data_IF_926232134432
#
_entry.id   IF_926232134432
#
_cell.length_a   1.000
_cell.length_b   1.000
_cell.length_c   1.000
_cell.angle_alpha   90.00
_cell.angle_beta   90.00
_cell.angle_gamma   90.00
#
_symmetry.space_group_name_H-M   'P 1'
#
loop_
_entity.id
_entity.type
_entity.pdbx_description
1 polymer ?
#
# COMPACT_ATOMS: atom_id res chain seq x y z
N UNK A 1 32.54 -21.60 -9.16
CA UNK A 1 31.54 -20.73 -8.84
C UNK A 1 31.36 -19.20 -9.01
N UNK A 2 33.32 -18.78 -8.41
CA UNK A 2 33.26 -17.41 -7.90
C UNK A 2 33.22 -16.49 -9.40
N UNK A 3 33.28 -17.00 -10.59
CA UNK A 3 33.73 -15.87 -11.63
C UNK A 3 32.23 -15.75 -12.63
N UNK A 4 31.35 -16.10 -12.06
CA UNK A 4 29.90 -15.56 -12.76
C UNK A 4 29.22 -14.64 -12.23
N UNK A 5 29.54 -13.85 -10.92
CA UNK A 5 29.02 -12.61 -9.96
C UNK A 5 28.76 -11.59 -10.82
N UNK A 6 29.64 -11.16 -11.45
CA UNK A 6 30.09 -9.71 -11.87
C UNK A 6 29.19 -9.91 -13.80
N UNK A 7 28.90 -10.79 -14.08
CA UNK A 7 28.20 -10.44 -15.47
C UNK A 7 27.11 -9.86 -15.52
N UNK A 8 27.12 -9.07 -16.80
CA UNK A 8 25.95 -8.68 -16.42
C UNK A 8 24.07 -9.04 -16.94
N UNK A 9 23.52 -8.83 -16.05
CA UNK A 9 22.34 -9.24 -16.05
C UNK A 9 21.50 -9.02 -16.85
N UNK A 10 20.70 -9.31 -17.55
CA UNK A 10 20.03 -9.66 -19.16
C UNK A 10 18.42 -9.27 -18.72
N UNK A 11 17.52 -9.58 -17.26
CA UNK A 11 16.18 -9.41 -17.00
C UNK A 11 15.32 -9.62 -17.97
N UNK A 12 15.68 -11.04 -18.36
CA UNK A 12 14.80 -11.83 -19.48
C UNK A 12 13.09 -11.92 -19.13
N UNK A 13 12.93 -11.80 -17.78
CA UNK A 13 11.94 -12.17 -16.99
C UNK A 13 10.94 -10.94 -16.68
N UNK A 14 11.64 -9.80 -17.50
CA UNK A 14 10.66 -8.48 -17.68
C UNK A 14 10.79 -8.02 -18.52
N UNK A 15 9.61 -7.48 -19.13
CA UNK A 15 9.41 -6.98 -20.56
C UNK A 15 10.47 -6.18 -20.87
N UNK A 16 10.34 -5.81 -22.12
CA UNK A 16 11.94 -5.06 -22.31
C UNK A 16 11.96 -3.49 -22.15
N UNK A 17 10.30 -2.94 -22.44
CA UNK A 17 10.03 -1.20 -21.72
C UNK A 17 10.62 -1.68 -20.24
N UNK A 18 10.73 -2.35 -19.50
CA UNK A 18 10.21 -2.64 -17.70
C UNK A 18 12.00 -2.88 -17.29
N UNK A 19 12.77 -2.86 -18.11
CA UNK A 19 14.54 -3.66 -17.56
C UNK A 19 15.41 -2.29 -16.81
N UNK A 20 16.32 -2.28 -16.45
CA UNK A 20 16.83 -1.64 -15.75
C UNK A 20 17.30 -1.04 -17.06
N UNK A 21 17.99 0.88 -16.73
CA UNK A 21 18.32 1.31 -17.74
C UNK A 21 20.06 1.68 -18.06
N UNK A 22 20.76 0.94 -16.77
CA UNK A 22 22.01 0.19 -16.45
C UNK A 22 22.17 -1.02 -16.34
N UNK A 23 23.81 -1.70 -16.73
CA UNK A 23 23.58 -3.01 -16.40
C UNK A 23 23.79 -2.98 -15.01
N UNK A 24 23.19 -4.24 -14.40
CA UNK A 24 23.20 -4.68 -13.22
C UNK A 24 23.91 -6.15 -13.16
N UNK A 25 24.94 -6.62 -11.95
CA UNK A 25 25.42 -7.64 -11.59
C UNK A 25 24.09 -8.66 -11.38
N UNK A 26 24.72 -9.96 -12.11
CA UNK A 26 23.64 -11.37 -12.03
C UNK A 26 23.27 -11.07 -10.05
N UNK A 27 24.15 -11.17 -9.42
CA UNK A 27 23.82 -11.22 -7.99
C UNK A 27 22.16 -10.50 -7.63
N UNK A 28 22.85 -9.35 -7.97
CA UNK A 28 21.26 -8.24 -7.59
C UNK A 28 20.22 -8.59 -8.25
N UNK A 29 20.29 -8.98 -9.67
CA UNK A 29 19.04 -9.40 -10.50
C UNK A 29 18.57 -10.77 -9.90
N UNK A 30 19.21 -11.46 -9.21
CA UNK A 30 19.06 -12.57 -8.28
C UNK A 30 17.93 -12.12 -7.08
N UNK A 31 18.66 -11.40 -6.07
CA UNK A 31 17.78 -10.31 -4.97
C UNK A 31 16.79 -9.78 -5.57
N UNK A 32 16.55 -9.26 -6.88
CA UNK A 32 15.48 -8.55 -7.34
C UNK A 32 14.57 -9.21 -7.40
N UNK A 33 14.73 -10.48 -8.06
CA UNK A 33 13.46 -11.71 -8.54
C UNK A 33 12.71 -11.98 -7.45
N UNK A 34 13.82 -12.23 -6.57
CA UNK A 34 13.17 -12.81 -5.05
C UNK A 34 12.65 -11.99 -4.37
N UNK A 35 13.02 -10.96 -4.33
CA UNK A 35 12.19 -9.51 -3.73
C UNK A 35 10.72 -9.24 -4.19
N UNK A 36 11.07 -9.21 -5.91
CA UNK A 36 9.92 -8.79 -6.58
C UNK A 36 8.68 -9.96 -6.72
N UNK A 37 9.40 -11.27 -6.72
CA UNK A 37 8.08 -12.08 -6.20
C UNK A 37 7.41 -12.45 -5.35
N UNK A 38 8.27 -12.11 -4.24
CA UNK A 38 7.54 -11.79 -2.88
C UNK A 38 6.33 -10.20 -2.61
N UNK A 39 6.96 -9.53 -3.00
CA UNK A 39 6.01 -8.01 -3.28
C UNK A 39 4.93 -8.32 -4.65
N UNK A 40 4.91 -9.20 -5.44
CA UNK A 40 4.04 -9.41 -6.20
C UNK A 40 2.42 -10.55 -5.32
N UNK A 41 3.39 -11.56 -4.46
CA UNK A 41 2.05 -12.47 -4.09
C UNK A 41 1.89 -11.98 -2.75
N UNK A 42 2.36 -10.61 -1.73
CA UNK A 42 2.14 -9.79 -0.97
C UNK A 42 0.71 -9.13 -1.06
N UNK A 43 1.46 -8.41 -2.29
CA UNK A 43 0.30 -7.47 -3.20
C UNK A 43 -0.95 -8.52 -3.70
N UNK A 44 -0.90 -9.89 -4.00
CA UNK A 44 -1.93 -10.58 -4.11
C UNK A 44 -2.79 -10.17 -2.64
N UNK A 45 -2.02 -11.58 -1.93
CA UNK A 45 -3.13 -11.42 -0.43
C UNK A 45 -3.63 -9.75 0.27
N UNK A 46 -2.77 -9.28 0.12
CA UNK A 46 -3.23 -7.57 0.59
C UNK A 46 -4.82 -7.45 -0.43
N UNK A 47 -5.10 -7.90 -1.30
CA UNK A 47 -6.23 -7.18 -2.29
C UNK A 47 -7.39 -8.84 -1.60
N UNK A 48 -7.01 -9.91 -1.82
CA UNK A 48 -8.10 -10.87 -2.00
C UNK A 48 -9.20 -11.12 -0.58
N UNK A 49 -9.16 -10.28 0.65
CA UNK A 49 -10.44 -10.33 1.03
C UNK A 49 -11.00 -8.96 0.64
N UNK A 50 -10.82 -7.44 0.18
CA UNK A 50 -11.73 -6.61 -0.32
C UNK A 50 -12.51 -7.29 -1.37
N UNK A 51 -12.05 -8.14 -2.04
CA UNK A 51 -12.77 -9.21 -3.62
C UNK A 51 -13.76 -10.07 -3.01
N UNK A 52 -13.29 -10.76 -2.01
CA UNK A 52 -13.71 -12.03 -1.56
C UNK A 52 -14.74 -11.88 -0.56
N UNK A 53 -15.05 -10.62 0.12
CA UNK A 53 -15.61 -10.04 1.70
C UNK A 53 -17.03 -10.66 1.43
N UNK A 54 -18.27 -10.36 0.01
CA UNK A 54 -19.34 -11.05 0.47
C UNK A 54 -19.64 -12.74 0.63
N UNK A 55 -18.33 -13.41 -0.10
CA UNK A 55 -18.28 -14.88 -0.01
C UNK A 55 -18.06 -15.09 1.09
N UNK A 56 -16.62 -14.33 1.90
CA UNK A 56 -16.28 -14.85 3.20
C UNK A 56 -17.73 -14.62 4.09
N UNK A 57 -17.96 -13.26 4.50
CA UNK A 57 -19.16 -13.32 4.95
C UNK A 57 -20.28 -14.18 4.69
N UNK A 58 -20.58 -14.66 3.87
CA UNK A 58 -21.77 -15.72 4.27
C UNK A 58 -21.18 -16.43 4.78
N UNK A 59 -19.94 -17.50 4.56
CA UNK A 59 -19.97 -18.59 4.66
C UNK A 59 -19.06 -18.78 6.40
N UNK A 60 -19.17 -17.19 6.69
CA UNK A 60 -18.60 -17.28 8.29
C UNK A 60 -19.42 -16.32 8.88
N UNK A 61 -21.21 -16.12 8.39
CA UNK A 61 -22.01 -15.50 8.70
C UNK A 61 -21.84 -14.15 9.54
N UNK A 62 -20.62 -13.34 8.91
CA UNK A 62 -20.37 -12.13 9.38
C UNK A 62 -21.33 -11.11 9.44
N UNK A 63 -22.07 -10.17 10.45
CA UNK A 63 -22.92 -9.01 9.96
C UNK A 63 -22.34 -8.11 9.15
N UNK A 64 -23.51 -7.49 8.69
CA UNK A 64 -23.51 -6.45 7.83
C UNK A 64 -22.25 -5.50 8.09
N UNK A 65 -22.78 -4.94 9.14
CA UNK A 65 -21.96 -4.21 10.06
C UNK A 65 -20.74 -4.01 10.38
N UNK A 66 -20.38 -5.69 10.43
CA UNK A 66 -19.21 -5.75 10.85
C UNK A 66 -18.01 -5.90 9.84
N UNK A 67 -18.78 -6.03 8.41
CA UNK A 67 -17.70 -6.18 7.39
C UNK A 67 -16.67 -4.85 7.36
N UNK A 68 -17.09 -3.65 7.13
CA UNK A 68 -15.78 -2.85 7.49
C UNK A 68 -14.98 -2.90 8.89
N UNK A 69 -15.80 -3.07 9.65
CA UNK A 69 -15.52 -3.15 10.83
C UNK A 69 -13.84 -4.03 10.93
N UNK A 70 -14.34 -5.05 10.06
CA UNK A 70 -13.21 -6.03 10.32
C UNK A 70 -12.24 -5.87 9.49
N UNK A 71 -11.93 -4.73 8.16
CA UNK A 71 -11.15 -4.11 7.55
C UNK A 71 -10.10 -3.02 8.28
N UNK A 72 -10.93 -2.76 8.81
CA UNK A 72 -10.51 -1.27 9.73
C UNK A 72 -9.30 -1.94 10.70
N UNK A 73 -9.85 -3.40 11.87
CA UNK A 73 -8.41 -4.30 12.00
C UNK A 73 -7.41 -4.66 11.04
N UNK A 74 -7.87 -4.83 9.64
CA UNK A 74 -6.65 -5.15 9.11
C UNK A 74 -6.01 -4.16 8.95
N UNK A 75 -6.31 -2.90 8.69
CA UNK A 75 -5.48 -1.40 8.87
C UNK A 75 -4.45 -1.07 9.48
N UNK A 76 -5.18 -1.50 10.87
CA UNK A 76 -4.82 -1.32 12.15
C UNK A 76 -3.15 -2.00 12.62
N UNK A 77 -3.63 -3.27 12.21
CA UNK A 77 -2.31 -4.39 11.79
C UNK A 77 -1.17 -3.89 10.83
N UNK A 78 -1.37 -2.77 9.76
CA UNK A 78 -0.38 -2.26 9.58
C UNK A 78 0.95 -0.87 10.01
N UNK A 79 0.12 -0.70 11.54
CA UNK A 79 0.81 -0.03 12.49
C UNK A 79 1.85 -0.45 13.13
N UNK A 80 1.37 -1.53 13.32
CA UNK A 80 3.14 -3.05 13.98
C UNK A 80 3.42 -3.69 13.31
N UNK A 81 3.79 -3.49 11.94
CA UNK A 81 4.84 -3.04 10.55
C UNK A 81 5.52 -2.13 10.97
N UNK A 82 5.35 -0.97 11.65
CA UNK A 82 6.39 0.02 11.88
C UNK A 82 7.60 0.07 13.10
N UNK A 83 6.85 -1.11 13.76
CA UNK A 83 8.00 -1.43 14.95
C UNK A 83 8.45 -2.52 14.59
N UNK A 84 8.12 -3.61 13.75
CA UNK A 84 8.79 -4.81 13.49
C UNK A 84 9.77 -4.52 12.68
N UNK A 85 9.77 -3.25 11.22
CA UNK A 85 10.74 -3.45 10.20
C UNK A 85 12.30 -2.80 10.86
N UNK A 86 12.21 -1.95 11.89
CA UNK A 86 12.89 -1.27 12.39
C UNK A 86 14.14 -2.53 13.50
N UNK A 87 13.20 -3.86 13.56
CA UNK A 87 14.24 -4.85 14.45
C UNK A 87 15.06 -5.29 12.94
N UNK A 88 14.81 -5.64 11.44
CA UNK A 88 16.10 -5.74 10.88
C UNK A 88 17.15 -5.42 11.26
N UNK A 89 17.15 -3.93 11.63
CA UNK A 89 19.18 -3.50 12.35
C UNK A 89 19.51 -4.38 13.67
N UNK A 90 18.82 -4.83 13.96
CA UNK A 90 19.20 -5.94 15.57
C UNK A 90 19.19 -7.18 14.97
N UNK A 91 18.22 -7.69 13.97
CA UNK A 91 18.39 -9.49 13.97
C UNK A 91 18.85 -9.53 12.36
N UNK A 92 19.20 -8.76 11.57
CA UNK A 92 19.57 -9.02 10.79
C UNK A 92 18.34 -9.01 9.14
N UNK A 93 18.98 -8.43 8.12
CA UNK A 93 17.67 -8.06 6.95
C UNK A 93 17.00 -9.66 6.36
N UNK A 94 18.32 -10.44 6.17
CA UNK A 94 17.60 -11.76 5.59
C UNK A 94 17.01 -12.34 6.73
N UNK A 95 17.43 -12.81 8.16
CA UNK A 95 16.48 -13.09 9.22
C UNK A 95 15.29 -12.60 9.05
N UNK A 96 15.09 -11.77 9.53
CA UNK A 96 13.66 -10.92 9.98
C UNK A 96 13.16 -11.06 8.71
N UNK A 97 13.90 -10.91 7.37
CA UNK A 97 12.76 -11.28 5.92
C UNK A 97 11.96 -12.82 5.83
N UNK A 98 13.29 -13.63 6.22
CA UNK A 98 13.00 -15.41 6.35
C UNK A 98 11.11 -15.14 7.33
N UNK A 99 11.67 -14.52 8.22
CA UNK A 99 10.30 -14.59 9.26
C UNK A 99 9.13 -14.25 8.93
N UNK A 100 9.27 -12.86 8.30
CA UNK A 100 7.93 -12.43 7.80
C UNK A 100 7.49 -12.94 6.68
N UNK A 101 7.71 -13.12 6.12
CA UNK A 101 7.49 -13.87 4.67
C UNK A 101 6.89 -15.34 5.23
N UNK A 102 7.49 -16.31 5.64
CA UNK A 102 7.11 -17.66 6.35
C UNK A 102 5.70 -16.91 7.57
N UNK A 103 5.90 -16.39 8.22
CA UNK A 103 4.69 -15.96 9.22
C UNK A 103 3.52 -15.59 7.96
N UNK A 104 3.30 -14.26 7.23
CA UNK A 104 2.78 -14.45 6.41
C UNK A 104 2.10 -15.27 5.62
N UNK A 105 2.56 -16.29 5.15
CA UNK A 105 2.42 -17.47 4.11
C UNK A 105 1.57 -18.20 5.20
N UNK A 106 2.11 -18.97 6.50
CA UNK A 106 1.70 -19.91 7.45
C UNK A 106 -0.03 -19.00 7.71
N UNK A 107 0.31 -17.55 8.10
CA UNK A 107 -0.88 -17.04 8.71
C UNK A 107 -2.17 -17.19 7.16
N UNK A 108 -1.71 -16.93 6.28
CA UNK A 108 -2.51 -16.83 5.17
C UNK A 108 -2.99 -18.22 4.61
N UNK A 109 -2.20 -19.51 4.57
CA UNK A 109 -3.05 -20.62 4.94
C UNK A 109 -3.83 -20.46 5.91
N UNK A 110 -3.28 -20.56 7.33
CA UNK A 110 -4.51 -20.56 8.33
C UNK A 110 -5.87 -20.01 7.75
N UNK A 111 -5.83 -18.67 7.69
CA UNK A 111 -6.96 -18.37 6.79
C UNK A 111 -7.74 -19.24 6.35
N UNK A 112 -6.93 -19.81 5.16
CA UNK A 112 -7.57 -20.74 4.42
C UNK A 112 -8.96 -21.99 4.65
N UNK A 113 -8.29 -22.07 6.44
CA UNK A 113 -8.45 -22.99 7.30
C UNK A 113 -9.83 -22.60 8.27
N UNK A 114 -9.81 -21.42 8.49
CA UNK A 114 -10.68 -20.68 9.96
C UNK A 114 -12.10 -21.75 9.27
N UNK A 115 -12.58 -21.16 10.54
CA UNK A 115 -14.17 -22.18 11.08
C UNK A 115 -14.87 -21.28 10.84
N UNK A 116 -14.74 -19.95 12.24
CA UNK A 116 -15.69 -19.25 12.58
C UNK A 116 -14.80 -17.35 12.16
N UNK A 117 -15.73 -16.69 12.55
CA UNK A 117 -15.04 -15.30 13.02
C UNK A 117 -13.71 -15.35 13.24
N UNK A 118 -14.01 -15.13 14.08
CA UNK A 118 -12.40 -14.86 15.45
C UNK A 118 -11.51 -15.83 14.89
N UNK A 119 -11.42 -16.89 14.42
CA UNK A 119 -10.25 -17.46 13.65
C UNK A 119 -9.69 -16.58 12.84
N UNK A 120 -10.63 -16.08 11.82
CA UNK A 120 -10.43 -15.64 10.23
C UNK A 120 -9.45 -14.26 11.02
N UNK A 121 -9.77 -13.45 11.87
CA UNK A 121 -10.11 -11.94 12.13
C UNK A 121 -8.43 -12.21 12.68
N UNK A 122 -8.52 -13.24 13.40
CA UNK A 122 -7.27 -13.39 14.13
C UNK A 122 -6.16 -13.59 13.10
N UNK A 123 -6.26 -14.71 12.22
CA UNK A 123 -5.08 -15.09 11.07
C UNK A 123 -4.71 -14.10 10.08
N UNK A 124 -5.99 -13.68 9.79
CA UNK A 124 -5.94 -12.38 9.04
C UNK A 124 -5.09 -10.86 9.40
N UNK A 125 -5.54 -10.82 10.52
CA UNK A 125 -4.28 -9.58 11.23
C UNK A 125 -2.76 -9.98 11.82
N UNK A 126 -2.72 -11.28 11.76
CA UNK A 126 -1.19 -11.94 11.98
C UNK A 126 -0.85 -11.73 10.32
N UNK A 127 -1.29 -12.42 9.72
CA UNK A 127 -0.80 -12.14 7.74
C UNK A 127 -0.76 -10.68 7.82
N UNK A 128 -1.81 -9.55 8.14
CA UNK A 128 -1.10 -8.55 7.74
C UNK A 128 -0.27 -7.78 8.61
N UNK A 129 0.37 -7.93 9.62
CA UNK A 129 1.56 -7.62 10.63
C UNK A 129 2.65 -8.57 9.99
N UNK A 130 2.88 -9.15 9.50
CA UNK A 130 3.67 -9.89 9.10
C UNK A 130 3.80 -9.41 7.08
N UNK A 131 2.90 -9.73 6.42
CA UNK A 131 2.88 -8.64 5.10
C UNK A 131 3.46 -7.45 4.33
N UNK A 132 3.43 -6.51 5.74
CA UNK A 132 2.96 -5.02 5.62
C UNK A 132 4.53 -4.55 5.96
N UNK A 133 5.07 -5.91 6.82
CA UNK A 133 6.42 -5.77 7.36
C UNK A 133 7.21 -5.80 6.42
N UNK A 134 7.04 -7.18 5.67
CA UNK A 134 7.44 -7.73 4.58
C UNK A 134 8.33 -6.61 3.91
N UNK A 135 6.88 -6.08 3.15
CA UNK A 135 6.37 -4.99 2.58
C UNK A 135 7.75 -4.28 2.43
N UNK A 136 7.89 -3.23 3.56
CA UNK A 136 8.70 -2.77 3.97
C UNK A 136 10.28 -2.93 3.78
N UNK A 137 10.47 -4.37 4.31
CA UNK A 137 11.67 -5.02 4.58
C UNK A 137 12.21 -4.53 2.72
N UNK A 138 11.23 -5.51 2.50
CA UNK A 138 11.65 -5.65 0.61
C UNK A 138 12.13 -4.40 0.25
N UNK A 139 11.37 -3.36 0.24
CA UNK A 139 12.02 -1.65 -0.34
C UNK A 139 13.30 -1.49 0.55
N UNK A 140 13.68 -1.78 1.43
CA UNK A 140 15.00 -1.49 2.36
C UNK A 140 15.72 -2.50 1.88
N UNK A 141 15.77 -3.71 1.57
CA UNK A 141 16.63 -4.78 1.36
C UNK A 141 16.86 -4.19 -0.63
N UNK A 142 16.16 -3.84 -1.15
CA UNK A 142 16.69 -3.42 -2.62
C UNK A 142 16.72 -1.76 -2.50
N UNK A 143 16.62 -1.16 -1.95
CA UNK A 143 17.42 0.06 -1.93
C UNK A 143 19.00 0.08 -0.97
N UNK A 144 19.47 -1.04 -0.40
CA UNK A 144 20.83 -1.29 -0.01
C UNK A 144 21.59 -2.35 -0.79
N UNK A 145 20.99 -2.82 -1.06
CA UNK A 145 21.53 -4.30 -2.18
C UNK A 145 21.80 -3.55 -4.19
N UNK A 146 21.00 -2.67 -4.58
CA UNK A 146 20.92 -1.91 -6.21
C UNK A 146 21.94 -1.43 -6.34
N UNK A 147 22.68 -1.08 -7.00
CA UNK A 147 23.44 -0.20 -7.61
C UNK A 147 22.40 1.32 -7.69
N UNK A 148 23.59 2.36 -7.26
CA UNK A 148 22.82 3.95 -7.10
C UNK A 148 22.32 4.39 -8.47
N UNK A 149 22.67 4.05 -9.54
CA UNK A 149 21.62 4.55 -10.57
C UNK A 149 20.86 3.90 -10.90
N UNK A 150 20.34 2.95 -10.72
CA UNK A 150 19.43 2.07 -11.10
C UNK A 150 18.38 1.86 -10.06
N UNK A 151 18.48 2.58 -8.47
CA UNK A 151 17.89 2.10 -7.53
C UNK A 151 16.12 3.03 -7.15
N UNK A 152 16.34 4.39 -8.25
CA UNK A 152 14.65 4.61 -8.72
C UNK A 152 14.34 4.07 -9.39
N UNK A 153 14.64 3.26 -10.70
CA UNK A 153 13.81 2.37 -11.10
C UNK A 153 13.83 0.94 -10.39
N UNK A 154 14.59 0.66 -9.57
CA UNK A 154 14.16 -0.87 -8.79
C UNK A 154 13.43 -0.39 -7.88
N UNK A 155 13.24 0.71 -6.89
CA UNK A 155 11.56 0.73 -6.35
C UNK A 155 10.65 1.08 -7.37
N UNK A 156 10.82 1.95 -8.37
CA UNK A 156 9.49 2.13 -8.89
C UNK A 156 9.16 0.67 -9.76
N UNK A 157 10.02 -0.38 -10.04
CA UNK A 157 9.94 -1.60 -10.57
C UNK A 157 9.04 -2.40 -9.48
N UNK A 158 9.32 -2.33 -8.37
CA UNK A 158 8.69 -3.32 -7.24
C UNK A 158 7.47 -2.73 -6.97
N UNK A 159 7.16 -1.34 -6.83
CA UNK A 159 5.85 -1.04 -6.70
C UNK A 159 4.85 -1.74 -7.88
N UNK A 160 5.44 -1.41 -9.23
CA UNK A 160 4.50 -1.86 -10.37
C UNK A 160 4.09 -3.46 -10.10
N UNK A 161 5.17 -4.29 -9.54
CA UNK A 161 5.20 -6.04 -9.12
C UNK A 161 4.29 -5.49 -8.94
N UNK A 162 3.64 -4.98 -6.91
CA UNK A 162 2.89 -4.91 -6.54
C UNK A 162 1.63 -4.73 -6.68
N UNK A 163 1.12 -3.63 -8.17
CA UNK A 163 -0.16 -3.39 -8.85
C UNK A 163 -0.35 -4.79 -9.67
N UNK A 164 0.86 -5.89 -10.23
CA UNK A 164 0.48 -6.49 -10.71
C UNK A 164 0.20 -7.58 -9.90
N UNK A 165 0.44 -8.07 -8.71
CA UNK A 165 -0.01 -8.74 -7.60
C UNK A 165 -1.30 -8.66 -7.14
N UNK A 166 -1.71 -7.36 -7.36
CA UNK A 166 -3.50 -6.84 -7.13
C UNK A 166 -4.12 -7.29 -8.44
N UNK A 167 -3.58 -6.78 -9.31
CA UNK A 167 -4.28 -7.62 -10.87
C UNK A 167 -4.31 -9.15 -10.98
N UNK A 168 -3.72 -10.14 -10.69
CA UNK A 168 -3.34 -11.03 -10.27
C UNK A 168 -4.20 -11.37 -9.19
N UNK A 169 -4.86 -10.80 -8.34
CA UNK A 169 -5.85 -11.30 -7.24
C UNK A 169 -7.07 -11.21 -7.62
N UNK A 170 -7.12 -10.02 -8.55
CA UNK A 170 -8.28 -9.98 -9.40
C UNK A 170 -8.96 -11.26 -10.37
N UNK A 171 -7.93 -11.60 -11.14
CA UNK A 171 -8.25 -12.45 -12.21
C UNK A 171 -8.14 -14.11 -11.11
N UNK A 172 -7.85 -14.23 -10.46
CA UNK A 172 -8.29 -15.48 -9.67
C UNK A 172 -9.29 -14.77 -8.87
N UNK A 173 -9.63 -14.03 -8.05
CA UNK A 173 -10.81 -13.95 -8.01
C UNK A 173 -12.15 -14.30 -8.49
N UNK A 174 -11.62 -13.67 -10.21
CA UNK A 174 -12.80 -13.91 -11.12
C UNK A 174 -13.28 -15.46 -10.86
N UNK A 175 -12.37 -16.26 -10.62
CA UNK A 175 -12.58 -17.85 -11.28
C UNK A 175 -13.24 -18.39 -9.74
N UNK A 176 -13.79 -17.95 -8.71
CA UNK A 176 -13.63 -18.11 -7.12
C UNK A 176 -14.86 -19.25 -7.13
N UNK A 177 -15.84 -19.15 -8.20
CA UNK A 177 -17.21 -19.80 -8.33
C UNK A 177 -16.59 -21.06 -8.80
N UNK A 178 -15.47 -21.10 -9.30
CA UNK A 178 -15.14 -22.54 -10.34
C UNK A 178 -14.01 -23.25 -9.28
N UNK A 179 -13.71 -22.57 -8.50
CA UNK A 179 -12.06 -22.91 -7.82
C UNK A 179 -13.13 -24.11 -6.35
N UNK A 180 -12.57 -25.45 -6.57
CA UNK A 180 -13.02 -26.20 -5.39
C UNK A 180 -13.30 -26.29 -4.26
N UNK A 181 -12.88 -24.47 -3.70
CA UNK A 181 -13.14 -24.19 -1.99
C UNK A 181 -13.33 -22.78 -1.91
N UNK A 182 -13.70 -22.60 -2.94
CA UNK A 182 -14.49 -20.96 -3.07
C UNK A 182 -13.15 -19.76 -2.96
N UNK A 183 -13.59 -18.98 -1.80
CA UNK A 183 -12.82 -18.23 -1.21
C UNK A 183 -11.52 -18.71 -0.61
N UNK A 184 -12.06 -19.94 0.02
CA UNK A 184 -10.31 -20.62 0.55
C UNK A 184 -9.06 -20.81 -0.29
N UNK A 185 -9.43 -21.22 -1.51
CA UNK A 185 -8.52 -21.51 -2.32
C UNK A 185 -7.63 -20.52 -2.92
N UNK A 186 -8.28 -18.96 -2.64
CA UNK A 186 -7.60 -17.62 -2.75
C UNK A 186 -6.37 -17.87 -2.02
N UNK A 187 -6.87 -18.27 -0.62
CA UNK A 187 -5.61 -17.73 0.32
C UNK A 187 -5.10 -19.06 0.18
N UNK A 188 -5.20 -19.98 -0.02
CA UNK A 188 -4.35 -21.53 -0.43
C UNK A 188 -3.44 -20.94 -1.60
N UNK A 189 -3.70 -20.34 -2.67
CA UNK A 189 -2.99 -19.66 -4.07
C UNK A 189 -2.05 -18.64 -3.38
N UNK A 190 -2.17 -18.13 -2.48
CA UNK A 190 -1.44 -16.61 -1.98
C UNK A 190 -0.75 -17.09 -1.17
N UNK A 191 -1.02 -18.11 -0.23
CA UNK A 191 -0.18 -18.69 1.09
C UNK A 191 0.94 -20.09 0.57
N UNK A 192 0.51 -20.99 -0.32
CA UNK A 192 1.12 -21.76 -0.74
C UNK A 192 2.22 -20.75 -1.66
N UNK A 193 2.17 -20.12 -2.33
CA UNK A 193 3.24 -19.62 -3.27
C UNK A 193 3.98 -18.85 -2.35
N UNK A 194 3.72 -17.87 -1.23
CA UNK A 194 4.66 -17.37 -0.48
C UNK A 194 5.22 -18.18 0.51
N UNK A 195 5.10 -19.33 0.41
CA UNK A 195 5.84 -20.57 1.24
C UNK A 195 6.61 -21.23 0.46
N UNK A 196 6.58 -21.29 -0.86
CA UNK A 196 7.93 -21.77 -2.15
C UNK A 196 8.53 -20.86 -1.92
N UNK A 197 8.01 -19.57 -1.90
CA UNK A 197 9.18 -18.46 -2.06
C UNK A 197 10.15 -18.13 -0.22
N UNK A 198 9.35 -18.36 0.65
CA UNK A 198 10.25 -18.49 1.96
C UNK A 198 11.43 -19.29 1.78
N UNK A 199 11.06 -20.52 1.25
CA UNK A 199 11.95 -21.86 0.80
C UNK A 199 12.99 -20.93 0.24
N UNK A 200 13.30 -20.76 -0.93
CA UNK A 200 14.01 -20.19 -1.56
C UNK A 200 14.82 -19.19 -1.29
N UNK A 201 14.11 -18.03 -0.37
CA UNK A 201 14.96 -16.81 -0.25
C UNK A 201 15.98 -17.68 0.58
N UNK A 202 16.14 -18.78 1.49
CA UNK A 202 17.40 -19.15 2.43
C UNK A 202 18.37 -18.66 1.41
N UNK A 203 18.38 -19.04 -0.26
CA UNK A 203 19.22 -18.80 -0.86
C UNK A 203 20.04 -17.26 -0.72
N UNK A 204 19.12 -16.52 -0.51
CA UNK A 204 19.98 -14.92 0.23
C UNK A 204 20.53 -14.68 0.87
N UNK A 205 21.66 -13.83 0.32
CA UNK A 205 23.03 -13.83 1.39
C UNK A 205 22.45 -12.65 2.47
N UNK A 206 23.16 -12.62 2.93
CA UNK A 206 22.95 -10.76 4.41
C UNK A 206 23.14 -9.40 3.82
N UNK A 207 22.64 -8.71 3.87
CA UNK A 207 23.43 -7.43 3.34
C UNK A 207 25.05 -7.04 3.86
N UNK A 208 25.59 -6.90 2.64
CA UNK A 208 26.96 -6.20 3.16
C UNK A 208 26.91 -4.91 4.54
N UNK A 209 26.03 -3.80 3.99
CA UNK A 209 25.73 -3.15 4.87
C UNK A 209 25.38 -3.39 6.25
N UNK A 210 24.74 -4.71 6.14
CA UNK A 210 24.07 -4.91 7.78
C UNK A 210 25.27 -5.54 8.19
N UNK A 211 26.26 -6.48 7.67
CA UNK A 211 27.92 -6.87 8.19
C UNK A 211 28.45 -5.88 8.72
N UNK A 212 28.47 -5.16 7.79
CA UNK A 212 29.36 -3.42 7.98
C UNK A 212 29.00 -2.85 9.29
N UNK A 213 27.89 -2.87 9.50
CA UNK A 213 27.45 -1.91 10.48
C UNK A 213 27.69 -2.51 12.11
N UNK A 214 27.38 -4.40 12.01
CA UNK A 214 27.12 -5.01 13.18
C UNK A 214 28.55 -4.92 13.64
N UNK A 215 29.77 -4.75 12.31
CA UNK A 215 30.85 -4.01 13.28
C UNK A 215 31.61 -2.97 14.11
N UNK A 216 30.56 -1.58 13.76
CA UNK A 216 30.57 -0.99 14.42
C UNK A 216 29.87 -0.36 15.20
N UNK A 217 28.82 -0.84 15.78
CA UNK A 217 27.70 -1.27 16.89
C UNK A 217 28.61 -0.86 18.32
N UNK A 218 29.31 -0.06 18.51
CA UNK A 218 30.26 0.14 19.94
C UNK A 218 28.89 1.22 20.51
N UNK A 219 28.06 1.92 20.18
CA UNK A 219 27.45 2.76 21.20
C UNK A 219 25.47 2.82 20.24
N UNK A 220 25.13 1.99 20.91
CA UNK A 220 23.68 1.80 21.22
C UNK A 220 23.14 2.92 21.91
N UNK A 221 22.99 4.45 21.16
CA UNK A 221 22.18 5.72 21.38
C UNK A 221 20.63 4.98 21.58
N UNK A 222 19.72 5.11 22.21
CA UNK A 222 18.67 4.44 21.98
C UNK A 222 17.44 5.48 20.86
N UNK A 223 17.58 4.67 20.24
CA UNK A 223 17.00 5.03 18.56
C UNK A 223 15.28 5.61 19.38
N UNK A 224 14.66 5.54 20.15
CA UNK A 224 13.28 5.98 20.53
C UNK A 224 13.35 7.43 20.95
N UNK A 225 14.37 7.35 21.42
CA UNK A 225 14.48 8.39 21.89
C UNK A 225 14.85 9.71 20.60
N UNK A 226 15.79 9.14 20.07
CA UNK A 226 16.07 10.11 18.86
C UNK A 226 15.01 10.48 18.19
N UNK A 227 13.79 9.26 17.70
CA UNK A 227 12.85 9.69 17.21
C UNK A 227 11.80 10.17 17.51
N UNK A 228 11.40 10.23 19.16
CA UNK A 228 10.74 10.95 20.09
C UNK A 228 11.47 12.51 19.53
N UNK A 229 12.53 12.82 19.52
CA UNK A 229 13.49 13.83 19.42
C UNK A 229 12.75 14.44 18.25
N UNK A 230 13.13 13.98 16.88
CA UNK A 230 13.27 14.38 15.61
C UNK A 230 11.57 14.64 15.35
N UNK A 231 10.65 13.58 16.08
CA UNK A 231 8.86 14.28 16.34
C UNK A 231 8.80 15.45 16.53
N UNK A 232 9.27 15.77 17.65
CA UNK A 232 8.88 16.82 18.38
C UNK A 232 9.96 18.17 18.02
N UNK A 233 10.99 17.86 17.26
CA UNK A 233 11.33 18.71 16.22
C UNK A 233 10.40 19.58 15.18
N UNK A 234 10.18 18.47 14.90
CA UNK A 234 9.09 18.64 13.30
C UNK A 234 7.96 19.49 13.43
N UNK A 235 7.40 19.17 15.38
CA UNK A 235 6.36 19.51 15.44
C UNK A 235 6.84 21.20 16.33
N UNK A 236 7.45 21.34 17.01
CA UNK A 236 8.05 23.16 17.10
C UNK A 236 8.44 23.59 15.81
N UNK A 237 9.35 23.25 14.62
CA UNK A 237 9.99 23.81 14.07
C UNK A 237 8.79 24.40 12.35
N UNK A 238 7.88 23.47 12.17
CA UNK A 238 7.44 23.31 11.21
C UNK A 238 5.92 22.89 11.52
N UNK A 239 5.26 23.37 12.22
CA UNK A 239 3.78 22.95 13.09
C UNK A 239 2.50 23.10 12.08
N UNK A 240 2.67 24.41 11.25
CA UNK A 240 1.72 24.31 10.15
C UNK A 240 1.79 23.82 9.21
N UNK A 241 2.82 23.68 8.67
CA UNK A 241 3.19 22.86 7.36
C UNK A 241 2.75 21.19 7.54
N UNK A 242 3.55 20.69 8.62
CA UNK A 242 3.37 19.32 9.62
C UNK A 242 1.78 19.45 9.85
N UNK A 243 1.31 19.80 10.48
CA UNK A 243 -0.05 20.34 10.95
C UNK A 243 -1.34 19.64 9.63
N UNK A 244 -1.29 20.71 8.28
CA UNK A 244 -1.68 20.83 7.15
C UNK A 244 -1.35 19.31 6.55
N UNK A 245 -0.49 18.93 6.47
CA UNK A 245 -0.24 17.41 5.96
C UNK A 245 -0.49 16.42 6.50
N UNK A 246 -0.63 16.62 7.66
CA UNK A 246 -1.37 15.31 8.63
C UNK A 246 -3.18 15.65 8.78
N UNK A 247 -3.57 16.18 8.70
CA UNK A 247 -5.00 16.92 8.40
C UNK A 247 -5.94 16.06 7.09
N UNK A 248 -4.77 16.63 5.52
CA UNK A 248 -5.42 16.19 4.73
C UNK A 248 -5.36 14.78 4.62
N UNK A 249 -4.18 14.29 4.93
CA UNK A 249 -4.13 12.37 5.05
C UNK A 249 -4.61 11.67 6.00
N UNK A 250 -5.12 12.28 6.85
CA UNK A 250 -6.10 11.71 8.02
C UNK A 250 -7.57 11.80 7.53
N UNK A 251 -8.06 13.36 6.82
CA UNK A 251 -9.03 13.45 6.00
C UNK A 251 -9.29 12.68 4.66
N UNK A 252 -8.01 12.42 4.00
CA UNK A 252 -8.11 11.49 2.72
C UNK A 252 -7.95 10.06 2.76
N UNK A 253 -7.57 9.38 4.14
CA UNK A 253 -7.33 8.38 4.07
C UNK A 253 -9.49 7.95 5.34
N UNK A 254 -9.65 8.94 6.16
CA UNK A 254 -11.00 8.85 6.10
C UNK A 254 -12.12 8.79 4.94
N UNK A 255 -12.08 9.63 3.85
CA UNK A 255 -12.97 9.53 3.15
C UNK A 255 -12.86 8.36 2.36
N UNK A 256 -11.74 8.24 1.37
CA UNK A 256 -11.54 7.14 0.91
C UNK A 256 -11.11 6.03 0.85
N UNK A 257 -11.00 5.79 2.62
CA UNK A 257 -10.81 4.34 2.81
C UNK A 257 -12.06 3.47 2.55
N UNK A 258 -13.49 3.57 3.14
CA UNK A 258 -14.73 2.50 2.81
C UNK A 258 -14.70 2.66 1.55
N UNK A 259 -14.87 4.23 0.68
CA UNK A 259 -15.05 3.80 -0.35
C UNK A 259 -14.29 3.21 -1.61
N UNK A 260 -12.80 3.21 -1.39
CA UNK A 260 -11.88 1.89 -1.95
C UNK A 260 -12.24 1.01 -1.88
N UNK A 261 -12.44 0.20 -0.48
CA UNK A 261 -12.00 -1.10 0.00
C UNK A 261 -13.63 -1.82 -0.16
N UNK A 262 -14.99 -1.12 -0.06
CA UNK A 262 -15.91 -2.11 -0.11
C UNK A 262 -16.46 -2.20 -1.49
N UNK A 263 -15.97 -1.66 -2.43
CA UNK A 263 -16.26 -1.43 -3.75
C UNK A 263 -16.69 -2.67 -4.33
N UNK A 264 -15.69 -4.19 -4.10
CA UNK A 264 -16.29 -5.17 -4.27
C UNK A 264 -17.72 -5.79 -3.99
N UNK A 265 -18.12 -5.45 -2.68
CA UNK A 265 -18.96 -6.10 -1.64
C UNK A 265 -20.09 -4.91 -2.68
N UNK A 266 -19.90 -3.67 -2.69
CA UNK A 266 -21.52 -2.63 -3.31
C UNK A 266 -21.50 -3.35 -4.95
N UNK A 267 -20.47 -3.64 -5.34
CA UNK A 267 -20.98 -4.18 -6.54
C UNK A 267 -22.06 -5.40 -6.91
N UNK A 268 -21.25 -6.55 -5.83
CA UNK A 268 -21.56 -7.50 -6.08
C UNK A 268 -23.22 -8.17 -5.17
N UNK A 269 -23.19 -6.90 -4.02
CA UNK A 269 -24.56 -7.10 -3.27
C UNK A 269 -25.93 -6.39 -3.80
N UNK A 270 -25.51 -5.14 -3.63
CA UNK A 270 -26.33 -3.86 -4.60
C UNK A 270 -27.04 -4.09 -5.94
N UNK A 271 -25.64 -4.65 -6.63
CA UNK A 271 -25.95 -4.45 -8.15
C UNK A 271 -25.44 -5.72 -8.97
N UNK A 272 -25.29 -7.00 -8.01
CA UNK A 272 -25.79 -8.05 -8.50
C UNK A 272 -24.30 -8.52 -9.33
N UNK A 273 -23.54 -7.80 -9.21
CA UNK A 273 -22.33 -8.06 -10.22
C UNK A 273 -21.76 -9.50 -9.69
N UNK A 274 -21.30 -10.51 -10.80
CA UNK A 274 -20.81 -11.88 -10.81
C UNK A 274 -18.57 -11.60 -10.28
N UNK A 275 -18.27 -12.20 -9.55
CA UNK A 275 -17.04 -11.99 -9.51
C UNK A 275 -16.35 -11.60 -10.26
N UNK A 276 -17.01 -12.39 -11.51
CA UNK A 276 -16.01 -12.07 -13.02
C UNK A 276 -16.06 -10.91 -13.72
N UNK A 277 -17.47 -10.01 -13.52
CA UNK A 277 -17.32 -8.60 -13.92
C UNK A 277 -16.53 -8.01 -12.60
N UNK A 278 -16.36 -8.01 -11.91
CA UNK A 278 -16.02 -7.50 -10.51
C UNK A 278 -14.31 -7.50 -11.22
N UNK A 279 -14.00 -8.90 -11.23
CA UNK A 279 -12.46 -9.19 -12.00
C UNK A 279 -12.36 -7.97 -13.26
N UNK A 280 -12.78 -8.20 -14.19
CA UNK A 280 -13.05 -7.07 -15.66
C UNK A 280 -12.65 -5.42 -14.89
N UNK A 281 -13.53 -5.47 -14.14
CA UNK A 281 -14.07 -4.10 -13.96
C UNK A 281 -12.40 -3.45 -13.60
N UNK A 282 -12.02 -4.47 -11.87
CA UNK A 282 -10.37 -4.25 -10.95
C UNK A 282 -9.91 -4.47 -12.55
N UNK A 283 -9.32 -5.08 -13.74
CA UNK A 283 -8.25 -4.76 -14.00
C UNK A 283 -8.15 -3.66 -15.21
N UNK A 284 -9.22 -3.50 -15.58
CA UNK A 284 -9.70 -2.09 -16.44
C UNK A 284 -9.16 -0.92 -15.72
N UNK A 285 -9.70 -0.58 -14.10
CA UNK A 285 -9.23 -0.03 -13.30
C UNK A 285 -7.85 0.21 -13.12
N UNK A 286 -7.27 -0.90 -12.73
CA UNK A 286 -5.64 -0.59 -12.49
C UNK A 286 -5.18 -0.60 -13.74
N UNK A 287 -5.12 -0.92 -14.84
CA UNK A 287 -4.60 -0.05 -16.09
C UNK A 287 -4.90 1.26 -16.48
N UNK A 288 -6.07 1.72 -16.12
CA UNK A 288 -6.33 3.20 -16.23
C UNK A 288 -5.67 3.62 -15.34
N UNK A 289 -5.44 3.41 -13.98
CA UNK A 289 -4.45 3.98 -12.75
C UNK A 289 -3.29 4.02 -13.22
N UNK A 290 -2.66 3.07 -13.56
CA UNK A 290 -0.88 3.00 -13.99
C UNK A 290 -0.50 3.78 -14.47
N UNK A 291 -1.59 4.07 -16.15
CA UNK A 291 -1.32 5.38 -16.45
C UNK A 291 -1.92 6.32 -16.08
N UNK A 292 -2.39 6.51 -15.37
CA UNK A 292 -2.99 8.04 -14.53
C UNK A 292 -1.94 8.51 -13.91
N UNK A 293 -1.62 7.68 -13.15
CA UNK A 293 -0.18 7.79 -11.91
C UNK A 293 0.48 8.40 -12.59
N UNK A 294 1.19 7.97 -13.92
CA UNK A 294 2.31 8.41 -14.66
C UNK A 294 2.17 9.72 -14.93
N UNK A 295 0.88 9.99 -16.03
CA UNK A 295 0.30 10.97 -16.23
C UNK A 295 -0.11 12.42 -15.13
N UNK A 296 0.02 12.25 -13.92
CA UNK A 296 -0.86 12.93 -13.04
C UNK A 296 0.58 13.35 -12.39
N UNK A 297 2.09 12.64 -12.11
CA UNK A 297 3.10 13.23 -12.13
C UNK A 297 3.66 14.07 -13.13
N UNK A 298 3.79 13.62 -14.36
CA UNK A 298 4.09 14.19 -15.34
C UNK A 298 3.73 15.90 -15.59
N UNK A 299 2.24 15.47 -15.22
CA UNK A 299 0.97 16.78 -15.58
C UNK A 299 1.65 17.58 -14.09
N UNK A 300 1.75 16.90 -12.80
CA UNK A 300 2.25 17.72 -11.66
C UNK A 300 3.11 18.73 -11.74
N UNK A 301 4.42 18.27 -12.67
CA UNK A 301 5.62 18.89 -12.59
C UNK A 301 5.56 20.24 -13.11
N UNK A 302 4.30 20.30 -14.34
CA UNK A 302 4.09 21.32 -15.13
C UNK A 302 3.03 22.71 -14.39
N UNK A 303 1.68 22.02 -14.22
CA UNK A 303 0.56 23.21 -13.36
C UNK A 303 0.24 23.31 -12.13
N UNK A 304 1.61 22.34 -11.31
CA UNK A 304 2.19 22.18 -9.98
C UNK A 304 1.54 21.02 -8.71
N UNK A 305 2.42 21.00 -8.03
CA UNK A 305 2.06 19.50 -7.22
C UNK A 305 0.82 19.87 -6.57
N UNK A 306 0.75 21.32 -5.61
CA UNK A 306 -0.77 21.47 -5.16
C UNK A 306 -1.99 21.18 -5.70
N UNK A 307 -1.65 21.68 -6.98
CA UNK A 307 -3.29 21.96 -7.79
C UNK A 307 -3.75 20.53 -8.23
N UNK A 308 -2.34 20.13 -8.78
CA UNK A 308 -2.74 18.33 -9.02
C UNK A 308 -3.40 17.71 -8.05
N UNK A 309 -2.72 17.65 -6.37
CA UNK A 309 -3.21 17.01 -5.11
C UNK A 309 -4.40 17.48 -5.35
N UNK A 310 -4.89 18.38 -5.48
CA UNK A 310 -6.27 19.42 -4.90
C UNK A 310 -7.07 18.49 -6.16
N UNK A 311 -6.49 18.50 -7.61
CA UNK A 311 -7.66 18.37 -8.39
C UNK A 311 -7.78 16.41 -8.18
N UNK A 312 -7.00 15.83 -7.95
CA UNK A 312 -7.17 14.44 -7.72
C UNK A 312 -7.83 13.58 -7.08
N UNK A 313 -7.73 14.58 -5.82
CA UNK A 313 -8.60 14.39 -4.34
C UNK A 313 -10.25 14.57 -4.87
N UNK A 314 -10.12 15.79 -6.13
CA UNK A 314 -11.53 16.25 -5.84
C UNK A 314 -12.42 15.35 -6.78
N UNK A 315 -11.74 14.58 -8.14
CA UNK A 315 -11.80 13.56 -8.95
C UNK A 315 -12.16 12.80 -8.12
N UNK A 316 -10.85 12.12 -7.56
CA UNK A 316 -11.47 10.91 -6.53
C UNK A 316 -12.66 11.02 -5.53
N UNK A 317 -13.10 12.13 -4.97
CA UNK A 317 -14.28 12.13 -4.08
C UNK A 317 -15.57 12.13 -4.88
N UNK A 318 -15.51 12.83 -5.66
CA UNK A 318 -16.73 13.12 -6.89
C UNK A 318 -17.06 11.74 -7.17
N UNK A 319 -15.77 11.23 -7.70
CA UNK A 319 -16.09 10.07 -8.58
C UNK A 319 -16.84 8.80 -7.26
N UNK A 320 -16.18 8.56 -6.29
CA UNK A 320 -16.85 7.64 -5.58
C UNK A 320 -17.91 8.22 -5.27
N UNK A 321 -18.28 9.47 -4.60
CA UNK A 321 -19.64 9.94 -4.32
C UNK A 321 -20.84 9.47 -5.80
N UNK A 322 -20.67 9.92 -6.63
CA UNK A 322 -21.47 9.50 -7.94
C UNK A 322 -21.41 7.84 -8.18
N UNK A 323 -20.27 7.03 -7.67
CA UNK A 323 -19.88 5.46 -7.85
C UNK A 323 -21.26 5.04 -6.80
N UNK A 324 -21.08 5.61 -5.91
CA UNK A 324 -22.47 5.37 -4.21
C UNK A 324 -23.66 5.98 -4.30
N UNK A 325 -24.19 6.61 -5.13
CA UNK A 325 -25.25 7.51 -5.75
C UNK A 325 -26.32 6.84 -5.56
N UNK A 326 -26.15 5.02 -6.44
CA UNK A 326 -27.32 4.35 -6.89
C UNK A 326 -27.54 4.86 -8.29
N UNK A 327 -26.20 4.78 -9.09
CA UNK A 327 -26.13 5.17 -10.31
C UNK A 327 -25.97 3.79 -11.02
N UNK A 328 -27.20 3.42 -11.62
CA UNK A 328 -27.11 2.03 -12.52
C UNK A 328 -26.44 1.93 -14.25
N UNK A 329 -26.24 0.64 -14.64
CA UNK A 329 -26.32 0.60 -15.91
C UNK A 329 -24.25 0.91 -16.11
N UNK A 330 -23.95 1.41 -17.58
CA UNK A 330 -22.68 1.89 -17.57
C UNK A 330 -22.06 3.38 -16.94
N UNK A 331 -22.75 3.53 -16.32
CA UNK A 331 -22.44 5.28 -15.41
C UNK A 331 -21.66 4.32 -14.31
N UNK A 332 -22.13 3.38 -14.00
CA UNK A 332 -21.25 3.02 -12.57
C UNK A 332 -19.68 2.52 -13.08
N UNK A 333 -19.60 1.09 -13.95
CA UNK A 333 -17.78 1.42 -13.77
C UNK A 333 -17.44 2.55 -14.43
N UNK A 334 -17.90 2.95 -15.04
CA UNK A 334 -17.52 4.94 -15.31
C UNK A 334 -17.06 5.49 -14.37
N UNK A 335 -17.71 6.23 -13.22
CA UNK A 335 -17.37 6.82 -12.75
C UNK A 335 -16.36 5.82 -11.08
N UNK A 336 -16.66 4.59 -10.99
CA UNK A 336 -15.28 3.86 -10.80
C UNK A 336 -13.99 4.21 -10.42
N UNK A 337 -13.86 3.97 -12.15
CA UNK A 337 -12.88 4.40 -12.58
C UNK A 337 -12.22 5.63 -12.74
N UNK A 338 -12.79 6.45 -13.04
CA UNK A 338 -12.71 7.91 -12.46
C UNK A 338 -12.32 7.76 -11.22
N UNK A 339 -13.17 7.43 -10.05
CA UNK A 339 -12.69 7.53 -9.08
C UNK A 339 -11.35 7.19 -8.62
N UNK A 340 -11.39 5.77 -8.87
CA UNK A 340 -9.70 5.16 -8.83
C UNK A 340 -8.58 5.91 -9.40
N UNK A 341 -9.13 6.62 -10.78
CA UNK A 341 -7.97 7.03 -10.88
C UNK A 341 -7.46 8.31 -9.96
N UNK A 342 -8.70 9.34 -9.58
CA UNK A 342 -8.71 10.37 -8.55
C UNK A 342 -7.89 9.92 -7.12
N UNK A 343 -8.37 8.87 -6.52
CA UNK A 343 -7.36 8.26 -5.86
C UNK A 343 -6.27 7.87 -5.87
N UNK A 344 -5.67 6.84 -6.68
CA UNK A 344 -4.63 6.55 -6.66
C UNK A 344 -3.44 6.99 -6.91
N UNK A 345 -3.97 8.52 -7.77
CA UNK A 345 -2.83 9.05 -8.46
C UNK A 345 -2.97 10.58 -7.28
N UNK A 346 -3.71 10.49 -6.66
CA UNK A 346 -3.60 11.76 -5.27
C UNK A 346 -3.01 10.54 -4.06
N UNK A 347 -3.08 9.43 -4.02
CA UNK A 347 -2.13 9.26 -3.15
C UNK A 347 -0.78 8.93 -3.32
N UNK A 348 -0.49 8.93 -4.73
CA UNK A 348 1.19 8.41 -5.08
C UNK A 348 1.84 9.94 -4.99
N UNK A 349 1.23 11.26 -5.56
CA UNK A 349 1.07 12.62 -5.10
C UNK A 349 1.74 12.91 -4.13
N UNK A 350 0.66 12.89 -2.98
CA UNK A 350 0.64 12.85 -1.74
C UNK A 350 2.02 11.97 -0.92
N UNK A 351 2.20 10.76 -1.43
CA UNK A 351 3.28 10.02 -0.98
C UNK A 351 4.47 10.60 -1.17
N UNK A 352 4.60 11.12 -2.37
CA UNK A 352 6.08 12.16 -2.48
C UNK A 352 6.41 13.55 -1.78
N UNK A 353 5.23 14.21 -1.20
CA UNK A 353 4.85 15.48 -0.82
C UNK A 353 6.21 15.91 0.16
N UNK A 354 5.74 15.26 1.44
CA UNK A 354 6.68 14.99 2.26
C UNK A 354 8.10 15.02 2.31
N UNK A 355 8.84 14.61 1.30
CA UNK A 355 10.18 14.86 1.05
C UNK A 355 10.78 15.48 -0.02
N UNK A 356 9.53 16.64 -0.44
CA UNK A 356 9.54 18.22 -1.07
C UNK A 356 9.76 19.06 -0.55
N UNK A 357 8.64 18.93 1.20
CA UNK A 357 8.35 20.12 1.63
C UNK A 357 8.95 20.30 3.30
N UNK A 358 9.59 19.31 3.54
CA UNK A 358 10.52 18.85 4.82
C UNK A 358 12.02 18.85 4.67
N UNK A 359 12.84 19.46 5.75
CA UNK A 359 14.14 19.30 5.35
C UNK A 359 14.71 18.03 5.52
N UNK A 360 15.94 17.25 5.24
CA UNK A 360 16.26 16.31 4.35
C UNK A 360 16.57 15.74 6.07
N UNK A 361 16.97 15.86 6.79
CA UNK A 361 16.48 15.10 8.37
C UNK A 361 15.40 14.79 9.30
N UNK A 362 14.42 15.61 8.24
CA UNK A 362 13.11 15.23 8.72
C UNK A 362 12.00 14.38 7.90
N UNK A 363 12.59 13.71 6.88
CA UNK A 363 11.75 13.54 5.50
C UNK A 363 11.32 12.03 6.01
N UNK A 364 12.04 11.26 6.66
CA UNK A 364 11.12 10.20 7.05
C UNK A 364 10.61 9.90 8.23
N UNK A 365 10.68 10.67 9.02
CA UNK A 365 9.43 11.18 10.43
C UNK A 365 8.23 11.62 9.57
N UNK A 366 8.62 12.54 9.01
CA UNK A 366 7.20 13.23 8.02
C UNK A 366 6.41 12.06 7.06
N UNK A 367 7.48 11.15 6.45
CA UNK A 367 6.79 9.81 5.62
C UNK A 367 5.89 9.03 6.14
N UNK A 368 6.69 8.51 7.51
CA UNK A 368 6.41 8.20 8.50
C UNK A 368 4.67 8.57 9.33
N UNK A 369 4.78 9.55 10.01
CA UNK A 369 3.61 10.36 10.27
C UNK A 369 2.44 10.57 9.78
N UNK A 370 2.29 11.09 8.21
CA UNK A 370 1.97 11.00 6.89
C UNK A 370 1.36 9.45 6.69
N UNK A 371 1.85 8.31 6.50
CA UNK A 371 1.19 7.08 6.66
C UNK A 371 0.72 6.70 7.99
N UNK A 372 1.04 6.75 9.12
CA UNK A 372 0.04 6.86 10.25
C UNK A 372 -0.89 8.08 10.34
N UNK A 373 -1.23 8.54 9.53
CA UNK A 373 -2.46 9.79 9.75
C UNK A 373 -3.25 8.90 8.82
N UNK A 374 -3.27 8.40 7.52
CA UNK A 374 -3.76 7.96 6.52
C UNK A 374 -4.58 6.86 7.19
N UNK A 375 -3.10 5.69 7.73
CA UNK A 375 -4.01 4.48 8.10
C UNK A 375 -5.18 4.92 8.91
N UNK A 376 -4.47 5.78 10.21
CA UNK A 376 -5.86 6.27 11.23
C UNK A 376 -7.42 6.38 11.04
N UNK A 377 -7.14 7.67 9.49
CA UNK A 377 -8.13 7.98 9.18
C UNK A 377 -9.28 7.08 8.68
N UNK A 378 -8.43 6.31 7.82
CA UNK A 378 -9.01 5.20 7.15
C UNK A 378 -9.43 4.15 7.86
N UNK A 379 -9.01 3.92 9.02
CA UNK A 379 -9.75 2.36 9.87
C UNK A 379 -10.77 3.32 11.08
N UNK A 380 -10.40 4.76 11.42
CA UNK A 380 -11.29 4.89 12.24
C UNK A 380 -13.33 4.82 11.26
N UNK A 381 -12.52 5.38 9.84
CA UNK A 381 -13.76 5.90 8.81
C UNK A 381 -14.30 4.15 8.65
N UNK A 382 -13.64 3.17 8.75
CA UNK A 382 -13.64 1.85 8.38
C UNK A 382 -14.87 1.55 9.88
N UNK A 383 -14.35 1.59 10.52
CA UNK A 383 -15.12 1.70 11.88
C UNK A 383 -16.62 2.34 12.31
N UNK A 384 -16.82 3.52 11.64
CA UNK A 384 -17.72 4.09 11.75
C UNK A 384 -18.61 3.53 10.50
N UNK A 385 -17.92 3.17 9.61
CA UNK A 385 -19.41 2.65 8.25
C UNK A 385 -20.25 1.74 9.10
N UNK A 386 -19.65 0.50 9.99
CA UNK A 386 -20.85 -0.39 10.86
C UNK A 386 -21.57 0.74 11.35
N UNK A 387 -21.55 1.61 11.62
CA UNK A 387 -22.47 2.03 12.99
C UNK A 387 -23.32 2.67 11.49
N UNK A 388 -22.82 3.43 10.90
CA UNK A 388 -23.81 3.94 9.67
C UNK A 388 -24.55 2.99 8.94
N UNK A 389 -23.77 2.41 8.68
CA UNK A 389 -24.96 1.03 8.06
C UNK A 389 -26.41 0.71 8.91
N UNK A 390 -26.10 0.52 10.50
CA UNK A 390 -27.09 0.34 11.27
C UNK A 390 -28.06 1.34 11.23
N UNK A 391 -27.37 2.67 10.59
CA UNK A 391 -28.74 3.99 10.48
C UNK A 391 -29.25 3.82 9.56
N UNK A 392 -28.57 3.73 8.25
CA UNK A 392 -29.20 3.68 7.06
C UNK A 392 -29.79 2.17 6.51
N UNK A 393 -29.35 1.13 6.83
CA UNK A 393 -29.92 -0.37 6.31
C UNK A 393 -28.59 -0.20 4.97
N UNK A 394 -28.34 0.34 4.20
CA UNK A 394 -27.72 0.43 3.26
C UNK A 394 -26.04 0.87 3.34
N UNK A 395 -24.85 0.03 2.28
CA UNK A 395 -23.60 0.24 2.25
C UNK A 395 -23.41 1.44 1.76
N UNK A 396 -24.28 1.69 0.39
CA UNK A 396 -24.37 3.10 -0.54
C UNK A 396 -23.91 4.26 0.31
N UNK A 397 -25.23 4.45 1.38
CA UNK A 397 -25.32 6.23 2.08
C UNK A 397 -23.96 5.95 3.27
N UNK A 398 -23.97 4.99 3.72
CA UNK A 398 -23.42 4.52 5.25
C UNK A 398 -21.63 4.62 4.43
N UNK A 399 -21.14 4.44 3.11
CA UNK A 399 -19.79 4.77 2.60
C UNK A 399 -19.48 6.61 2.08
N UNK A 400 -20.62 6.66 1.55
CA UNK A 400 -20.76 8.39 1.36
C UNK A 400 -20.63 9.20 2.33
N UNK A 401 -21.21 9.10 3.46
CA UNK A 401 -20.81 9.66 4.61
C UNK A 401 -19.23 10.41 5.23
N UNK A 402 -18.36 9.40 5.14
CA UNK A 402 -17.34 9.53 4.92
C UNK A 402 -17.19 10.75 4.04
N UNK A 403 -17.38 10.54 3.05
CA UNK A 403 -16.49 11.39 2.11
C UNK A 403 -17.40 12.89 2.58
N UNK A 404 -17.56 13.17 3.42
CA UNK A 404 -17.76 14.54 3.52
C UNK A 404 -16.57 15.07 4.16
N UNK A 405 -15.35 14.33 4.42
CA UNK A 405 -14.39 14.69 4.82
C UNK A 405 -13.43 15.66 3.47
N UNK A 406 -13.74 15.29 2.52
CA UNK A 406 -13.35 16.00 1.01
C UNK A 406 -12.76 16.81 1.05
N UNK A 407 -13.90 18.18 1.40
CA UNK A 407 -13.75 19.60 1.70
C UNK A 407 -12.57 19.87 2.62
N UNK A 408 -12.79 19.07 3.55
CA UNK A 408 -11.27 18.95 4.62
C UNK A 408 -10.34 18.84 4.24
N UNK A 409 -9.92 17.92 3.53
CA UNK A 409 -8.86 17.74 2.87
C UNK A 409 -8.75 18.43 1.71
N UNK A 410 -8.95 19.32 0.60
CA UNK A 410 -9.47 19.88 -0.06
C UNK A 410 -8.40 21.73 0.46
N UNK A 411 -9.34 22.14 1.68
CA UNK A 411 -8.99 22.90 2.85
C UNK A 411 -7.58 23.26 3.39
N UNK A 412 -7.27 21.88 3.35
CA UNK A 412 -5.72 21.04 4.33
C UNK A 412 -4.67 21.45 3.07
N UNK A 413 -5.13 21.25 1.84
CA UNK A 413 -3.94 21.01 0.89
C UNK A 413 -3.79 22.63 0.73
N UNK A 414 -4.79 23.54 0.53
CA UNK A 414 -4.85 25.43 0.34
C UNK A 414 -3.72 25.48 1.77
N UNK A 415 -3.24 25.22 2.18
CA UNK A 415 -2.27 25.30 3.19
C UNK A 415 -0.77 24.69 3.18
N UNK A 416 -0.47 23.87 2.33
CA UNK A 416 0.40 23.28 2.25
C UNK A 416 1.30 23.56 0.58
N UNK A 417 2.84 24.44 1.07
CA UNK A 417 3.25 25.20 -0.22
C UNK A 417 3.23 24.34 -1.21
N UNK A 418 3.24 25.14 -2.61
CA UNK A 418 4.10 24.39 -3.89
C UNK A 418 5.19 24.35 -4.37
N UNK A 419 5.36 23.30 -4.47
CA UNK A 419 6.92 22.97 -4.61
C UNK A 419 7.42 22.23 -6.40
N UNK A 420 6.01 22.30 -6.92
CA UNK A 420 6.80 22.37 -8.45
C UNK A 420 7.76 23.19 -9.09
N UNK A 421 8.66 23.16 -9.60
CA UNK A 421 9.97 23.89 -10.37
C UNK A 421 10.46 25.07 -9.60
N UNK A 422 10.77 24.49 -7.96
CA UNK A 422 10.95 25.57 -6.87
C UNK A 422 12.29 24.34 -6.29
N UNK A 423 13.22 25.05 -5.99
CA UNK A 423 14.65 24.44 -5.30
C UNK A 423 14.16 24.08 -3.94
N UNK A 424 14.22 22.77 -3.49
CA UNK A 424 14.01 22.57 -2.50
C UNK A 424 14.72 23.15 -1.58
N UNK A 425 15.82 23.51 -1.62
CA UNK A 425 16.52 24.57 -0.38
C UNK A 425 15.64 25.94 0.04
N UNK A 426 14.76 25.96 -1.57
CA UNK A 426 14.24 27.76 -1.12
C UNK A 426 12.87 27.39 -0.23
N UNK A 427 12.36 25.86 -0.27
CA UNK A 427 10.98 26.14 0.27
C UNK A 427 11.49 25.10 1.62
N UNK A 428 12.35 24.60 1.97
CA UNK A 428 12.74 23.52 3.11
C UNK A 428 13.59 24.81 4.04
N UNK A 429 14.58 25.87 3.98
CA UNK A 429 15.40 26.65 4.21
C UNK A 429 16.60 26.22 4.42
N UNK A 430 16.76 25.18 4.20
CA UNK A 430 18.25 24.56 4.25
C UNK A 430 19.63 25.23 3.45
N UNK A 431 20.59 26.03 3.88
CA UNK A 431 21.32 26.44 3.29
C UNK A 431 22.61 25.31 3.05
N UNK A 432 22.62 25.11 2.17
CA UNK A 432 23.69 23.42 1.76
C UNK A 432 25.07 24.31 1.07
N UNK A 433 25.38 25.18 2.70
CA UNK A 433 27.07 25.69 3.06
C UNK A 433 27.76 24.74 3.63
#
# INVERSE_FOLDING_TARGET
MIADKDRPAKFYWLPPGARPPHPVPRQQELVFLLVGMTILFSGYDLNVFGMALPQIQRELHIPENMAAVTISYFRLAALAALFVAPLADIVGRRRLLLITVSGEALATIATAFAQDYNQFVTFQILARVFGYSEEMLCFVVVAEVIDQRVRGWSIGTLGAINAVGAGLAALVFGLVNFLPYGWRSLYMIGGGSLLILAFYRRLLPETERFQLHQKQLGVVTSRTAQAFAMVRALLTEHPRRLGAMLVFMFAFGFAMGPASVMTSKFLQTTHGYTPGQVSILFLLGGIVSVIGNVAAGRVSDRVGRKRMLFTTTLIGGAGFALFYSGLDGWALPLFWIVALFGFLSGEALAAGYPSEIFPTAYRATATTLRYVATILGGALSLWLEGTFYDWFGAHGPAIMLPLIAIPVALVAVGFLPETAQRRLEDITGEDLT
#
